data_IF_218580615349
#
_entry.id   IF_218580615349
#
_cell.length_a   1.000
_cell.length_b   1.000
_cell.length_c   1.000
_cell.angle_alpha   90.00
_cell.angle_beta   90.00
_cell.angle_gamma   90.00
#
_symmetry.space_group_name_H-M   'P 1'
#
loop_
_entity.id
_entity.type
_entity.pdbx_description
1 polymer ?
#
# COMPACT_ATOMS: atom_id res chain seq x y z
N UNK A 1 11.16 6.98 1.16
CA UNK A 1 9.45 6.78 1.36
C UNK A 1 9.58 5.75 0.44
N UNK A 2 8.53 4.75 0.62
CA UNK A 2 8.36 3.84 -0.32
C UNK A 2 6.47 3.13 -0.56
N UNK A 3 6.53 2.93 -2.02
CA UNK A 3 5.99 2.71 -2.72
C UNK A 3 5.04 1.20 -1.87
N UNK A 4 4.03 1.42 -1.64
CA UNK A 4 2.95 -0.16 -1.03
C UNK A 4 2.05 -0.47 -2.31
N UNK A 5 1.59 -1.64 -1.88
CA UNK A 5 0.58 -2.11 -2.97
C UNK A 5 -1.11 -1.61 -2.91
N UNK A 6 -1.41 -0.38 -2.15
CA UNK A 6 -2.83 -0.37 -1.67
C UNK A 6 -2.41 1.10 -2.60
N UNK A 7 -3.49 0.96 -3.59
CA UNK A 7 -4.24 1.85 -4.56
C UNK A 7 -5.95 1.91 -4.58
N UNK A 8 -6.04 3.67 -5.27
CA UNK A 8 -7.65 4.02 -5.40
C UNK A 8 -7.28 3.90 -7.02
N UNK A 9 -7.12 3.54 -8.06
CA UNK A 9 -6.74 3.70 -9.45
C UNK A 9 -8.51 3.27 -10.13
N UNK A 10 -9.48 2.53 -9.62
CA UNK A 10 -10.26 1.69 -10.11
C UNK A 10 -11.52 3.11 -8.34
N UNK A 11 -11.95 3.73 -9.22
CA UNK A 11 -12.66 5.21 -8.53
C UNK A 11 -14.16 4.33 -8.01
N UNK A 12 -14.32 3.30 -8.68
CA UNK A 12 -15.47 2.47 -8.14
C UNK A 12 -15.33 1.64 -6.89
N UNK A 13 -14.14 1.68 -6.61
CA UNK A 13 -13.99 -0.02 -5.75
C UNK A 13 -13.34 0.76 -4.32
N UNK A 14 -12.63 2.15 -4.73
CA UNK A 14 -12.06 2.55 -3.24
C UNK A 14 -10.74 2.41 -3.07
N UNK A 15 -9.94 2.09 -2.12
CA UNK A 15 -8.72 1.48 -1.74
C UNK A 15 -9.07 -0.18 -1.81
N UNK A 16 -7.95 -0.35 -2.79
CA UNK A 16 -7.70 -2.02 -2.93
C UNK A 16 -6.33 -2.02 -3.12
N UNK A 17 -5.74 -3.49 -2.46
CA UNK A 17 -4.42 -4.11 -2.41
C UNK A 17 -4.22 -4.39 -3.77
N UNK A 18 -3.11 -4.05 -4.50
CA UNK A 18 -2.61 -5.16 -5.95
C UNK A 18 -2.41 -6.39 -5.86
N UNK A 19 -2.51 -7.26 -4.87
CA UNK A 19 -2.35 -8.32 -4.38
C UNK A 19 -3.14 -8.84 -4.44
N UNK A 20 -4.53 -8.35 -4.43
CA UNK A 20 -6.11 -8.72 -4.34
C UNK A 20 -6.56 -9.11 -2.68
N UNK A 21 -5.19 -8.53 -1.91
CA UNK A 21 -5.95 -8.51 -0.04
C UNK A 21 -6.80 -7.83 0.28
N UNK A 22 -8.09 -8.32 1.33
CA UNK A 22 -8.98 -7.41 1.26
C UNK A 22 -8.15 -6.06 2.33
N UNK A 23 -9.13 -5.12 2.12
CA UNK A 23 -8.64 -3.70 2.38
C UNK A 23 -8.62 -3.40 4.08
N UNK A 24 -8.93 -4.44 5.05
CA UNK A 24 -9.61 -4.54 6.19
C UNK A 24 -8.72 -3.56 7.45
N UNK A 25 -7.76 -3.27 6.92
CA UNK A 25 -6.81 -2.63 8.10
C UNK A 25 -6.40 -1.18 7.12
N UNK A 26 -6.63 0.13 8.14
CA UNK A 26 -5.70 1.35 7.43
C UNK A 26 -4.80 1.73 8.56
N UNK A 27 -3.48 2.07 8.24
CA UNK A 27 -2.66 2.91 9.15
C UNK A 27 -2.39 4.62 8.29
N UNK A 28 -3.63 5.38 8.04
CA UNK A 28 -3.09 6.42 7.50
C UNK A 28 -2.08 7.64 8.15
N UNK A 29 -0.94 8.29 7.71
CA UNK A 29 -0.75 9.31 8.39
C UNK A 29 -1.89 10.40 9.22
N UNK A 30 -1.31 11.43 9.95
CA UNK A 30 -2.55 12.43 10.34
C UNK A 30 -2.18 13.21 8.80
N UNK A 31 -3.64 13.50 8.89
CA UNK A 31 -4.13 14.45 7.61
C UNK A 31 -3.97 13.59 6.16
N UNK A 32 -4.20 11.92 6.14
CA UNK A 32 -4.33 11.71 5.03
C UNK A 32 -5.53 10.42 4.45
N UNK A 33 -5.75 10.04 3.81
CA UNK A 33 -5.79 10.44 2.39
C UNK A 33 -6.26 12.41 2.26
N UNK A 34 -5.15 12.84 1.66
CA UNK A 34 -5.47 14.31 1.19
C UNK A 34 -6.78 14.05 0.69
N UNK A 35 -7.29 15.61 0.06
CA UNK A 35 -8.62 15.98 -0.45
C UNK A 35 -7.61 16.00 -2.00
N UNK A 36 -6.78 15.86 -2.80
CA UNK A 36 -6.22 15.60 -3.96
C UNK A 36 -6.82 14.43 -4.64
N UNK A 37 -6.67 14.04 -5.89
CA UNK A 37 -6.88 12.74 -6.76
C UNK A 37 -5.11 12.23 -6.94
N UNK A 38 -5.18 11.26 -5.59
CA UNK A 38 -3.83 10.61 -5.46
C UNK A 38 -4.29 9.10 -5.21
N UNK A 39 -3.91 8.30 -6.74
CA UNK A 39 -4.14 6.74 -6.62
C UNK A 39 -3.28 5.91 -5.79
N UNK A 40 -1.95 6.37 -5.64
CA UNK A 40 -1.47 5.36 -5.13
C UNK A 40 -0.81 6.06 -3.75
N UNK A 41 -0.24 4.51 -2.76
CA UNK A 41 -0.05 4.93 -1.58
C UNK A 41 1.62 4.39 -1.42
N UNK A 42 2.36 6.06 -0.52
CA UNK A 42 3.51 5.58 0.15
C UNK A 42 3.70 5.49 1.59
N UNK A 43 4.64 4.93 2.50
CA UNK A 43 4.92 4.95 3.55
C UNK A 43 6.66 5.71 3.81
N UNK A 44 6.36 6.69 4.97
CA UNK A 44 7.07 7.41 5.64
C UNK A 44 7.63 7.09 6.45
N UNK A 45 9.12 7.06 7.06
CA UNK A 45 9.85 6.38 8.61
C UNK A 45 9.21 7.71 8.97
N UNK A 46 9.81 9.10 8.94
CA UNK A 46 9.19 10.32 9.75
C UNK A 46 8.04 10.31 10.06
N UNK A 47 6.54 9.39 9.92
CA UNK A 47 5.70 9.17 10.10
C UNK A 47 5.25 8.08 10.72
N UNK A 48 6.40 7.48 11.43
CA UNK A 48 6.42 5.94 11.99
C UNK A 48 5.50 4.90 10.81
N UNK A 49 5.64 5.34 9.62
CA UNK A 49 5.29 4.36 8.58
C UNK A 49 3.86 4.36 8.61
N UNK A 50 2.64 5.35 8.94
CA UNK A 50 1.79 5.95 8.23
C UNK A 50 1.56 6.15 6.92
N UNK A 51 0.61 6.11 6.03
CA UNK A 51 0.09 5.56 4.95
C UNK A 51 0.10 7.08 4.75
N UNK A 52 0.30 7.35 2.96
CA UNK A 52 0.29 8.62 2.48
C UNK A 52 -0.05 8.71 0.97
N UNK A 53 -0.99 9.29 0.68
CA UNK A 53 -1.43 9.25 -0.74
C UNK A 53 -0.47 10.24 -1.60
N UNK A 54 -0.35 9.76 -2.82
CA UNK A 54 0.60 10.26 -3.69
C UNK A 54 0.16 10.12 -5.33
N UNK A 55 0.62 10.82 -5.94
CA UNK A 55 0.69 10.82 -7.49
C UNK A 55 1.51 9.48 -8.24
N UNK A 56 0.80 8.58 -8.79
CA UNK A 56 1.59 6.99 -9.07
C UNK A 56 2.48 7.24 -9.80
N UNK A 57 2.89 8.58 -10.98
CA UNK A 57 3.94 8.71 -11.79
C UNK A 57 4.89 9.57 -10.98
N UNK A 58 5.07 9.39 -9.66
CA UNK A 58 6.50 10.19 -9.13
C UNK A 58 7.57 8.94 -8.88
N UNK A 59 8.68 9.47 -9.55
CA UNK A 59 9.47 8.43 -9.58
C UNK A 59 10.71 8.14 -9.09
N UNK A 60 11.03 8.98 -8.14
CA UNK A 60 11.73 8.97 -6.84
C UNK A 60 11.39 7.96 -5.47
N UNK A 61 10.47 7.37 -5.44
CA UNK A 61 10.46 6.67 -4.39
C UNK A 61 10.75 4.94 -4.67
N UNK A 62 11.35 4.20 -4.05
CA UNK A 62 11.55 2.95 -4.16
C UNK A 62 10.24 2.03 -3.68
N UNK A 63 9.72 0.26 -3.67
CA UNK A 63 8.69 -0.12 -3.32
C UNK A 63 9.42 -1.48 -2.48
N UNK A 64 8.15 -1.63 -1.78
CA UNK A 64 8.23 -2.69 -0.46
C UNK A 64 7.43 -3.51 -1.27
N UNK A 65 8.51 -5.04 -1.75
CA UNK A 65 7.74 -6.30 -2.30
C UNK A 65 7.44 -6.89 -0.85
N UNK A 66 6.12 -7.75 -1.39
CA UNK A 66 5.55 -8.62 -0.12
C UNK A 66 5.57 -10.41 -1.50
N UNK A 67 5.95 -11.20 -1.12
CA UNK A 67 5.48 -12.38 -1.42
C UNK A 67 5.05 -13.39 -0.77
N UNK A 68 4.22 -14.16 -1.18
CA UNK A 68 3.34 -15.08 0.29
C UNK A 68 4.81 -15.74 0.63
N UNK A 69 4.37 -16.52 1.81
CA UNK A 69 5.23 -17.28 2.30
C UNK A 69 4.78 -18.41 2.23
N UNK A 70 6.13 -19.40 1.52
CA UNK A 70 5.49 -21.22 1.22
C UNK A 70 5.44 -21.33 2.86
N UNK A 71 4.31 -21.51 3.43
CA UNK A 71 4.09 -22.84 4.20
C UNK A 71 4.54 -24.08 3.30
N UNK A 72 5.55 -24.56 3.57
CA UNK A 72 5.66 -25.82 3.37
C UNK A 72 5.09 -26.77 4.14
N UNK A 73 3.80 -27.03 3.43
CA UNK A 73 2.56 -27.73 4.13
C UNK A 73 3.42 -29.85 3.79
N UNK A 74 4.00 -29.71 3.80
CA UNK A 74 4.97 -31.18 3.77
C UNK A 74 5.67 -31.33 4.19
N UNK A 75 6.55 -30.82 5.55
CA UNK A 75 7.16 -31.17 6.17
C UNK A 75 6.43 -31.20 7.63
N UNK A 76 5.43 -32.73 6.91
CA UNK A 76 4.67 -33.99 7.67
C UNK A 76 4.99 -35.21 6.96
N UNK A 77 5.97 -35.72 6.41
CA UNK A 77 6.09 -37.03 6.63
C UNK A 77 7.65 -37.25 7.11
#
# INVERSE_FOLDING_TARGET
>A
MFWIGLNELDESSGWTWSDGSASAYFNWAEGQPGSDEHDCIIVRRSTKFGWHDRKCWNNFEGSICKKPGIIDLFLGQ
#
